data_IF_936035085454
#
_entry.id   IF_936035085454
#
_cell.length_a   1.000
_cell.length_b   1.000
_cell.length_c   1.000
_cell.angle_alpha   90.00
_cell.angle_beta   90.00
_cell.angle_gamma   90.00
#
_symmetry.space_group_name_H-M   'P 1'
#
loop_
_entity.id
_entity.type
_entity.pdbx_description
1 polymer ?
#
# COMPACT_ATOMS: atom_id res chain seq x y z
N UNK A 1 -0.95 20.84 -2.63
CA UNK A 1 -0.28 19.87 -3.74
C UNK A 1 0.29 18.75 -3.07
N UNK A 2 -0.12 17.53 -3.45
CA UNK A 2 0.51 16.14 -2.96
C UNK A 2 2.02 16.11 -2.84
N UNK A 3 3.37 16.07 -2.05
CA UNK A 3 4.63 15.78 -2.26
C UNK A 3 4.76 14.95 -3.12
N UNK A 4 5.48 15.09 -3.90
CA UNK A 4 6.12 14.20 -5.03
C UNK A 4 6.93 12.90 -3.99
N UNK A 5 7.02 12.92 -2.68
CA UNK A 5 8.04 12.08 -2.35
C UNK A 5 7.05 10.63 -1.86
N UNK A 6 5.88 10.44 -1.44
CA UNK A 6 4.72 9.47 -1.93
C UNK A 6 4.47 8.33 -2.75
N UNK A 7 4.56 9.25 -4.06
CA UNK A 7 4.41 8.83 -5.50
C UNK A 7 6.03 8.35 -5.69
N UNK A 8 7.00 8.74 -5.05
CA UNK A 8 8.16 8.48 -5.76
C UNK A 8 8.80 6.81 -4.71
N UNK A 9 8.24 7.00 -3.58
CA UNK A 9 8.27 5.80 -2.64
C UNK A 9 7.58 4.26 -3.81
N UNK A 10 6.43 5.09 -3.43
CA UNK A 10 5.58 3.70 -4.24
C UNK A 10 6.26 3.15 -5.87
N UNK A 11 6.67 4.18 -6.78
CA UNK A 11 7.19 4.21 -7.71
C UNK A 11 8.46 3.18 -7.42
N UNK A 12 9.46 3.13 -6.55
CA UNK A 12 10.26 2.57 -5.95
C UNK A 12 10.08 1.47 -5.45
N UNK A 13 9.00 1.21 -5.07
CA UNK A 13 8.45 -0.24 -4.81
C UNK A 13 7.66 -1.36 -6.07
N UNK A 14 7.16 -0.32 -6.68
CA UNK A 14 6.73 -1.06 -7.83
C UNK A 14 7.81 -1.93 -8.97
N UNK A 15 9.03 -0.45 -8.86
CA UNK A 15 9.64 -0.84 -9.89
C UNK A 15 10.66 -1.87 -10.04
N UNK A 16 10.50 -2.82 -11.07
CA UNK A 16 11.16 -4.05 -11.27
C UNK A 16 12.15 -3.71 -12.13
N UNK A 17 13.55 -4.48 -12.24
CA UNK A 17 15.16 -3.93 -12.91
C UNK A 17 15.32 -2.71 -13.18
N UNK A 18 14.69 -2.08 -12.70
CA UNK A 18 15.36 -0.18 -12.89
C UNK A 18 14.46 0.69 -13.78
N UNK A 19 13.31 -0.20 -14.23
CA UNK A 19 12.23 0.31 -15.25
C UNK A 19 11.10 1.69 -14.49
N UNK A 20 11.70 2.51 -14.41
CA UNK A 20 11.17 3.87 -13.61
C UNK A 20 9.83 4.70 -13.72
N UNK A 21 9.95 4.41 -15.67
CA UNK A 21 9.08 5.47 -16.45
C UNK A 21 7.83 4.53 -16.50
N UNK A 22 7.84 2.80 -16.54
CA UNK A 22 7.13 1.83 -16.57
C UNK A 22 6.41 1.88 -15.48
N UNK A 23 6.53 1.73 -14.30
CA UNK A 23 6.11 1.49 -12.52
C UNK A 23 5.59 3.06 -12.54
N UNK A 24 6.31 4.41 -13.07
CA UNK A 24 5.72 5.73 -12.96
C UNK A 24 3.75 5.30 -13.78
N UNK A 25 4.18 5.02 -14.78
CA UNK A 25 3.48 4.64 -15.83
C UNK A 25 2.17 3.86 -14.88
N UNK A 26 2.36 2.59 -14.36
CA UNK A 26 1.41 2.27 -13.56
C UNK A 26 0.76 2.48 -12.69
N UNK A 27 1.29 3.44 -11.78
CA UNK A 27 1.13 4.07 -10.45
C UNK A 27 -0.16 5.10 -10.88
N UNK A 28 0.28 5.73 -11.86
CA UNK A 28 -1.26 7.03 -12.64
C UNK A 28 -1.83 6.14 -13.08
N UNK A 29 -1.92 5.04 -13.62
CA UNK A 29 -2.85 3.90 -14.65
C UNK A 29 -3.48 3.55 -13.39
N UNK A 30 -3.36 2.78 -11.83
CA UNK A 30 -4.33 2.41 -11.08
C UNK A 30 -5.04 3.93 -9.99
N UNK A 31 -3.66 4.82 -10.24
CA UNK A 31 -5.16 6.23 -9.33
C UNK A 31 -5.51 6.47 -10.64
N UNK A 32 -5.76 6.35 -11.90
CA UNK A 32 -6.94 6.97 -12.56
C UNK A 32 -8.02 5.59 -12.86
N UNK A 33 -7.68 4.64 -12.30
CA UNK A 33 -8.91 3.35 -12.48
C UNK A 33 -9.63 3.82 -10.50
N UNK A 34 -8.78 4.06 -9.68
CA UNK A 34 -9.34 4.52 -8.53
C UNK A 34 -10.49 6.05 -8.78
N UNK A 35 -9.57 6.69 -9.11
CA UNK A 35 -10.48 7.89 -9.36
C UNK A 35 -12.15 7.56 -10.39
N UNK A 36 -11.43 6.74 -11.72
CA UNK A 36 -13.36 6.68 -11.97
C UNK A 36 -14.24 5.48 -11.49
N UNK A 37 -14.06 4.41 -10.56
CA UNK A 37 -14.46 3.56 -9.51
C UNK A 37 -15.13 4.60 -8.88
N UNK A 38 -14.16 5.33 -8.35
CA UNK A 38 -15.15 6.25 -7.28
C UNK A 38 -16.22 7.59 -7.89
N UNK A 39 -16.15 8.01 -8.84
CA UNK A 39 -16.44 9.06 -9.84
C UNK A 39 -18.15 7.91 -10.14
N UNK A 40 -17.99 6.66 -10.55
CA UNK A 40 -19.40 5.51 -10.94
C UNK A 40 -19.87 5.74 -9.58
N UNK A 41 -19.13 5.44 -7.88
CA UNK A 41 -19.78 5.35 -7.00
C UNK A 41 -20.42 6.98 -6.75
N UNK A 42 -20.04 7.99 -6.91
CA UNK A 42 -20.37 8.86 -6.43
C UNK A 42 -22.04 9.21 -7.90
N UNK A 43 -21.95 9.04 -8.87
CA UNK A 43 -22.67 9.55 -10.01
C UNK A 43 -24.02 8.56 -9.19
N UNK A 44 -23.70 7.36 -9.14
CA UNK A 44 -25.43 6.29 -8.60
C UNK A 44 -25.72 6.78 -6.94
N UNK A 45 -24.85 7.46 -6.33
CA UNK A 45 -25.12 7.98 -4.96
C UNK A 45 -26.01 8.62 -4.85
N UNK A 46 -27.04 8.71 -3.76
CA UNK A 46 -27.85 10.05 -3.28
C UNK A 46 -27.04 11.48 -2.71
N UNK A 47 -27.66 12.56 -2.94
CA UNK A 47 -27.28 13.94 -2.37
C UNK A 47 -26.52 13.28 -1.01
N UNK A 48 -27.27 12.89 0.08
CA UNK A 48 -26.32 12.66 1.07
C UNK A 48 -25.38 12.18 1.53
N UNK A 49 -24.97 11.13 0.25
CA UNK A 49 -23.97 9.67 0.47
C UNK A 49 -22.63 10.60 -0.72
N UNK A 50 -23.38 11.26 -1.14
CA UNK A 50 -22.48 12.19 -2.28
C UNK A 50 -21.66 13.16 -1.34
N UNK A 51 -22.25 13.69 -0.52
CA UNK A 51 -21.17 14.55 0.46
C UNK A 51 -20.36 13.53 0.85
N UNK A 52 -20.62 12.16 1.67
CA UNK A 52 -19.29 11.06 2.16
C UNK A 52 -18.22 10.14 1.59
N UNK A 53 -18.79 10.38 -0.39
CA UNK A 53 -17.59 9.74 -0.63
C UNK A 53 -16.38 10.86 -1.16
N UNK A 54 -15.54 10.30 -0.71
CA UNK A 54 -14.16 11.24 -0.96
C UNK A 54 -13.63 10.69 -2.43
N UNK A 55 -13.34 11.99 -3.46
CA UNK A 55 -13.29 11.64 -4.70
C UNK A 55 -11.78 12.19 -5.01
N UNK A 56 -10.98 12.75 -4.35
CA UNK A 56 -9.64 12.75 -4.52
C UNK A 56 -8.86 11.03 -4.31
N UNK A 57 -7.96 10.76 -5.77
CA UNK A 57 -7.59 9.44 -5.56
C UNK A 57 -6.33 9.21 -4.61
N UNK A 58 -5.29 10.35 -3.94
CA UNK A 58 -4.59 10.23 -3.81
C UNK A 58 -4.92 10.22 -1.80
N UNK A 59 -5.99 11.15 -1.78
CA UNK A 59 -6.01 10.57 -0.10
C UNK A 59 -6.75 9.25 0.48
N UNK A 60 -7.78 8.81 -1.09
CA UNK A 60 -7.75 7.31 -0.66
C UNK A 60 -6.77 6.53 -0.55
N UNK A 61 -5.77 6.73 -1.76
CA UNK A 61 -4.30 5.63 -1.73
C UNK A 61 -3.57 5.82 -0.50
N UNK A 62 -3.59 7.35 0.33
CA UNK A 62 -2.83 7.33 1.45
C UNK A 62 -3.72 6.60 2.55
N UNK A 63 -5.31 6.59 2.80
CA UNK A 63 -5.99 5.72 4.31
C UNK A 63 -5.55 4.49 3.50
N UNK A 64 -5.86 3.86 2.19
CA UNK A 64 -5.52 2.55 2.15
C UNK A 64 -4.42 2.07 2.51
N UNK A 65 -3.18 2.80 2.08
CA UNK A 65 -2.30 1.93 2.67
C UNK A 65 -1.75 2.31 4.12
N UNK A 66 -2.39 3.20 4.83
CA UNK A 66 -2.39 2.98 6.28
C UNK A 66 -2.83 2.27 6.77
N UNK A 67 -4.23 1.70 6.66
CA UNK A 67 -5.27 0.36 7.30
C UNK A 67 -4.35 -0.49 6.45
N UNK A 68 -3.76 -0.86 5.80
CA UNK A 68 -2.35 -1.66 5.22
C UNK A 68 -1.52 -2.09 5.94
N UNK A 69 -1.01 -1.10 7.06
CA UNK A 69 0.02 -1.43 7.73
C UNK A 69 0.21 -2.58 8.83
N UNK A 70 1.07 -3.31 8.82
CA UNK A 70 1.36 -4.53 9.70
C UNK A 70 1.76 -3.60 10.95
N UNK A 71 0.71 -3.36 11.77
CA UNK A 71 0.97 -3.65 13.41
C UNK A 71 2.03 -4.72 13.99
N UNK A 72 2.10 -5.63 13.79
CA UNK A 72 3.05 -6.80 14.34
C UNK A 72 3.95 -7.53 13.23
N UNK A 73 4.78 -7.63 13.35
CA UNK A 73 5.45 -8.64 12.41
C UNK A 73 6.32 -9.96 13.26
N UNK A 74 6.46 -10.73 12.87
CA UNK A 74 6.94 -12.01 13.91
C UNK A 74 8.43 -11.63 12.94
N UNK A 75 8.94 -11.65 14.34
CA UNK A 75 10.74 -11.45 14.41
C UNK A 75 11.15 -12.72 14.18
N UNK A 76 12.17 -13.46 13.66
CA UNK A 76 12.90 -14.98 14.85
C UNK A 76 13.75 -14.36 15.35
N UNK A 77 13.97 -14.41 16.94
CA UNK A 77 14.54 -14.75 17.27
C UNK A 77 15.54 -15.65 17.25
N UNK A 78 16.55 -16.01 17.06
CA UNK A 78 17.70 -17.26 17.00
C UNK A 78 17.86 -17.21 18.28
N UNK A 79 17.88 -17.75 19.81
CA UNK A 79 18.31 -17.73 20.87
C UNK A 79 19.50 -18.92 20.51
N UNK A 80 20.95 -18.23 21.17
CA UNK A 80 22.16 -19.18 21.01
C UNK A 80 22.30 -20.52 21.57
N UNK A 81 21.30 -20.66 22.39
CA UNK A 81 21.53 -22.23 23.42
C UNK A 81 20.65 -23.07 22.65
N UNK A 82 20.13 -23.10 21.65
CA UNK A 82 19.10 -24.38 21.17
C UNK A 82 19.31 -24.59 19.61
N UNK A 83 19.85 -25.03 18.83
CA UNK A 83 19.71 -25.32 17.61
C UNK A 83 18.22 -25.87 17.20
N UNK A 84 17.47 -26.14 17.03
CA UNK A 84 16.34 -26.45 17.09
C UNK A 84 14.56 -25.51 16.49
N UNK A 85 14.51 -24.43 17.84
CA UNK A 85 13.21 -24.18 17.58
C UNK A 85 13.48 -22.13 17.52
N UNK A 86 13.09 -21.44 16.31
CA UNK A 86 13.29 -20.12 16.42
C UNK A 86 11.57 -19.98 17.20
N UNK A 87 11.73 -19.28 18.26
CA UNK A 87 10.89 -18.63 18.55
C UNK A 87 10.36 -17.43 17.94
N UNK A 88 9.13 -17.00 17.55
CA UNK A 88 8.95 -16.28 16.95
C UNK A 88 8.22 -15.23 17.77
N UNK A 89 8.64 -13.85 18.00
CA UNK A 89 7.85 -12.95 18.74
C UNK A 89 7.51 -11.92 17.67
N UNK A 90 6.21 -11.36 18.17
CA UNK A 90 5.93 -10.00 17.70
C UNK A 90 5.95 -8.89 17.70
N UNK A 91 7.30 -8.40 17.33
CA UNK A 91 7.71 -7.12 18.04
C UNK A 91 6.92 -5.94 16.91
N UNK A 92 6.66 -4.71 17.99
CA UNK A 92 6.01 -3.50 17.51
C UNK A 92 6.88 -3.14 15.99
N UNK A 93 6.33 -3.68 14.89
CA UNK A 93 7.05 -3.18 13.58
C UNK A 93 7.37 -1.42 13.69
N UNK A 94 8.75 -1.24 12.90
CA UNK A 94 8.87 0.26 12.88
C UNK A 94 8.44 0.99 12.28
N UNK A 95 8.04 2.29 12.31
CA UNK A 95 7.16 3.64 11.56
C UNK A 95 7.87 3.12 9.94
N UNK A 96 9.01 3.11 9.88
CA UNK A 96 9.40 3.44 8.24
C UNK A 96 9.42 2.18 7.43
N UNK A 97 9.17 0.83 8.09
CA UNK A 97 9.30 -0.20 7.36
C UNK A 97 7.92 -0.50 7.33
N UNK A 98 6.67 -0.22 8.30
CA UNK A 98 5.16 -0.36 7.91
C UNK A 98 4.56 -0.28 6.36
N UNK A 99 5.18 1.21 6.06
CA UNK A 99 4.51 1.54 4.71
C UNK A 99 4.81 0.53 3.86
N UNK A 100 6.48 0.44 3.72
CA UNK A 100 6.87 -0.47 2.58
C UNK A 100 6.40 -1.82 2.34
N UNK A 101 6.24 -2.07 3.89
CA UNK A 101 5.90 -3.75 4.17
C UNK A 101 3.92 -3.79 3.54
N UNK A 102 3.38 -2.91 3.79
CA UNK A 102 1.95 -2.78 3.29
C UNK A 102 1.99 -2.62 1.78
N UNK A 103 3.20 -2.29 1.07
CA UNK A 103 2.98 -1.82 -0.16
C UNK A 103 3.45 -2.94 -0.91
N UNK A 104 4.46 -3.90 -0.12
CA UNK A 104 4.81 -5.23 -0.58
C UNK A 104 3.63 -6.29 -1.11
N UNK A 105 3.19 -6.18 0.23
CA UNK A 105 1.76 -6.98 0.52
C UNK A 105 0.70 -6.65 -0.72
N UNK A 106 0.39 -6.00 -0.77
CA UNK A 106 -0.35 -5.03 -2.03
C UNK A 106 -0.36 -5.38 -3.13
N UNK A 107 1.20 -5.24 -3.46
CA UNK A 107 1.51 -5.55 -4.91
C UNK A 107 1.74 -6.85 -4.96
N UNK A 108 1.92 -8.17 -3.91
CA UNK A 108 2.27 -9.44 -4.05
C UNK A 108 0.49 -10.48 -4.08
N UNK A 109 -0.46 -9.49 -3.58
CA UNK A 109 -1.93 -9.80 -3.70
C UNK A 109 -2.51 -9.74 -4.97
N UNK A 110 -2.49 -8.59 -5.69
CA UNK A 110 -2.28 -8.44 -6.69
C UNK A 110 -1.71 -8.88 -8.11
N UNK A 111 -0.75 -9.40 -8.12
CA UNK A 111 0.23 -9.85 -9.07
C UNK A 111 -0.28 -11.71 -9.13
N UNK A 112 -1.16 -11.97 -8.04
CA UNK A 112 -1.56 -13.32 -8.05
C UNK A 112 -3.15 -13.38 -8.08
N UNK A 113 -3.61 -12.47 -8.40
CA UNK A 113 -4.83 -12.22 -8.98
C UNK A 113 -5.78 -11.62 -10.45
N UNK A 114 -3.96 -11.53 -10.87
CA UNK A 114 -3.99 -10.91 -12.36
C UNK A 114 -2.99 -12.08 -13.15
#
# INVERSE_FOLDING_TARGET
>A
MLTSRQVDKLTRVIMNSGRKETARYHVYAALEIIKRRQYKAWLKASEEEKSKIELDPFVIARKAIANCHPLMKLQGVTRVVSKKTSLRHPPPSAEPRRASDAFSYVLQRGSVEA
#
